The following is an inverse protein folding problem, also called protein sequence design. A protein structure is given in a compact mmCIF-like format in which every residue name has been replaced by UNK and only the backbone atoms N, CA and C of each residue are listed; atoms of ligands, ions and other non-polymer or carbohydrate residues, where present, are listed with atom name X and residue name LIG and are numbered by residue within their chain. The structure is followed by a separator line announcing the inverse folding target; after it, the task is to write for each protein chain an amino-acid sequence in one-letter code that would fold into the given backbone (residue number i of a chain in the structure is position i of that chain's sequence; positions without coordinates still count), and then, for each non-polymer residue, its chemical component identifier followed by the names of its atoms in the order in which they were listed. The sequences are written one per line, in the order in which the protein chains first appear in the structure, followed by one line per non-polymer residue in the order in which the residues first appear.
data_IF_044464911387
#
_entry.id   IF_044464911387
#
_cell.length_a   1.000
_cell.length_b   1.000
_cell.length_c   1.000
_cell.angle_alpha   90.00
_cell.angle_beta   90.00
_cell.angle_gamma   90.00
#
_symmetry.space_group_name_H-M   'P 1'
#
loop_
_entity.id
_entity.type
_entity.pdbx_description
1 polymer ?
#
# COMPACT_ATOMS: atom_id res chain seq x y z
N UNK A 1 -6.45 11.84 -3.38
CA UNK A 1 -5.37 11.42 -4.75
C UNK A 1 -5.14 10.13 -4.23
N UNK A 2 -5.25 8.71 -5.03
CA UNK A 2 -5.90 7.42 -4.30
C UNK A 2 -4.71 6.82 -5.60
N UNK A 3 -3.77 5.88 -3.98
CA UNK A 3 -3.07 4.89 -4.91
C UNK A 3 -2.84 3.83 -4.67
N UNK A 4 -2.93 2.64 -5.38
CA UNK A 4 -2.95 1.19 -4.93
C UNK A 4 -1.04 0.61 -4.94
N UNK A 5 -0.52 0.42 -4.04
CA UNK A 5 0.66 -0.79 -3.99
C UNK A 5 0.11 -2.11 -4.31
N UNK A 6 0.78 -2.55 -5.17
CA UNK A 6 0.77 -3.98 -5.57
C UNK A 6 2.30 -4.36 -5.71
N UNK A 7 2.09 -5.67 -5.70
CA UNK A 7 3.70 -6.50 -5.89
C UNK A 7 3.55 -7.34 -4.91
N UNK A 8 4.68 -8.67 -5.24
CA UNK A 8 5.21 -9.77 -4.52
C UNK A 8 5.44 -9.39 -2.90
N UNK A 9 4.81 -10.83 -2.07
CA UNK A 9 5.21 -10.74 -0.65
C UNK A 9 6.33 -10.61 -0.26
N UNK A 10 6.91 -9.63 0.37
CA UNK A 10 8.16 -9.53 0.87
C UNK A 10 8.84 -8.27 -0.16
N UNK A 11 7.66 -7.54 -1.12
CA UNK A 11 8.77 -6.83 -1.83
C UNK A 11 9.02 -5.09 -1.20
N UNK A 12 8.62 -4.98 0.18
CA UNK A 12 8.47 -3.70 0.50
C UNK A 12 7.84 -2.88 0.83
N UNK A 13 6.22 -3.22 -0.03
CA UNK A 13 5.09 -2.16 -0.03
C UNK A 13 4.59 -1.92 1.47
N UNK A 14 4.56 -2.75 2.48
CA UNK A 14 4.21 -1.86 3.72
C UNK A 14 5.19 -1.11 4.29
N UNK A 15 6.68 -1.11 4.12
CA UNK A 15 7.82 -0.58 4.35
C UNK A 15 8.21 0.88 3.88
N UNK A 16 7.03 1.26 2.84
CA UNK A 16 7.06 2.11 1.76
C UNK A 16 5.90 3.05 2.32
N UNK A 17 4.81 2.63 2.65
CA UNK A 17 3.74 2.96 3.37
C UNK A 17 3.92 3.07 4.62
N UNK A 18 4.86 2.96 5.42
CA UNK A 18 5.31 3.20 6.61
C UNK A 18 6.31 4.42 6.78
N UNK A 19 7.05 4.46 5.77
CA UNK A 19 8.26 5.50 5.25
C UNK A 19 7.47 6.75 5.08
N UNK A 20 6.10 7.21 3.73
CA UNK A 20 5.71 7.74 3.51
C UNK A 20 4.69 8.61 4.48
N UNK A 21 4.20 7.46 5.45
CA UNK A 21 3.47 8.16 6.43
C UNK A 21 3.85 8.47 7.54
N UNK A 22 5.17 7.91 8.27
CA UNK A 22 5.68 8.13 9.69
C UNK A 22 7.30 9.15 9.08
N UNK A 23 7.00 9.13 8.70
CA UNK A 23 9.35 9.52 7.45
C UNK A 23 9.77 8.70 8.37
N UNK A 24 9.48 7.17 8.74
CA UNK A 24 10.27 6.26 9.73
C UNK A 24 11.03 4.92 9.05
N UNK A 25 11.56 4.12 9.13
CA UNK A 25 11.88 2.82 8.96
C UNK A 25 11.70 1.78 9.94
N UNK A 26 11.06 0.83 10.04
CA UNK A 26 10.85 -0.22 10.98
C UNK A 26 11.28 -1.81 9.86
N UNK A 27 12.88 -2.22 10.73
CA UNK A 27 13.33 -3.85 10.17
C UNK A 27 12.10 -4.33 10.14
N UNK A 28 11.34 -4.63 11.46
CA UNK A 28 10.50 -5.99 11.56
C UNK A 28 8.67 -5.34 10.57
N UNK A 29 8.86 -5.96 9.86
CA UNK A 29 7.63 -5.96 8.99
C UNK A 29 6.36 -7.42 8.74
N UNK A 30 5.40 -7.65 9.34
CA UNK A 30 4.56 -8.75 9.19
C UNK A 30 4.27 -8.69 7.67
N UNK A 31 3.99 -9.65 6.94
CA UNK A 31 3.13 -9.52 5.53
C UNK A 31 1.85 -9.30 5.99
N UNK A 32 1.31 -8.20 5.12
CA UNK A 32 0.17 -7.85 5.00
C UNK A 32 -0.95 -9.03 4.71
N UNK A 33 -1.78 -9.29 5.77
CA UNK A 33 -2.91 -10.26 5.53
C UNK A 33 -4.15 -9.13 4.59
N UNK A 34 -4.48 -9.70 3.16
CA UNK A 34 -5.52 -9.18 2.45
C UNK A 34 -4.94 -7.46 2.32
N UNK A 35 -5.78 -6.30 3.04
CA UNK A 35 -5.66 -5.17 2.11
C UNK A 35 -5.46 -4.43 3.44
N UNK A 36 -5.06 -3.19 3.19
CA UNK A 36 -4.49 -2.26 4.15
C UNK A 36 -4.66 -0.88 3.53
N UNK A 37 -5.84 0.52 4.16
CA UNK A 37 -5.98 1.91 3.05
C UNK A 37 -5.19 2.36 4.60
N UNK A 38 -4.57 2.86 4.43
CA UNK A 38 -3.60 4.47 5.09
C UNK A 38 -3.80 5.69 3.88
N UNK A 39 -4.44 6.71 5.16
CA UNK A 39 -4.63 8.22 4.71
C UNK A 39 -3.17 9.32 5.34
N UNK A 40 -2.71 9.54 4.38
CA UNK A 40 -1.39 10.39 4.73
C UNK A 40 -1.31 12.07 4.13
N UNK A 41 -1.42 13.22 4.80
CA UNK A 41 -1.37 14.06 4.44
C UNK A 41 -0.17 14.60 4.11
N UNK A 42 0.69 15.37 3.10
CA UNK A 42 1.60 15.54 3.46
C UNK A 42 1.53 17.45 2.60
N UNK A 43 1.69 18.53 3.36
CA UNK A 43 1.52 19.78 2.63
C UNK A 43 -0.17 19.75 2.84
N UNK A 44 -0.70 20.12 1.23
CA UNK A 44 -1.96 20.69 0.74
C UNK A 44 -2.02 19.27 0.17
N UNK A 45 -1.69 18.13 0.22
CA UNK A 45 -2.02 16.72 -0.52
C UNK A 45 -2.41 15.99 -0.06
N UNK A 46 -4.00 15.09 0.00
CA UNK A 46 -3.90 13.99 1.22
C UNK A 46 -3.96 12.56 -0.09
N UNK A 47 -3.33 11.87 0.37
CA UNK A 47 -3.23 10.68 -0.23
C UNK A 47 -4.22 9.33 0.23
N UNK A 48 -4.38 8.75 0.04
CA UNK A 48 -5.36 7.21 -0.19
C UNK A 48 -4.31 6.43 -0.53
N UNK A 49 -3.67 5.60 0.65
CA UNK A 49 -2.55 4.63 -0.34
C UNK A 49 -3.29 3.13 0.01
N UNK A 50 -3.14 2.15 -0.51
CA UNK A 50 -3.71 1.08 -0.60
C UNK A 50 -2.86 0.40 -0.57
N UNK A 51 -2.68 -0.71 0.37
CA UNK A 51 -1.55 -1.90 0.70
C UNK A 51 -1.96 -2.90 0.70
N UNK A 52 -1.77 -3.46 -0.51
CA UNK A 52 -2.49 -4.80 -0.95
C UNK A 52 -1.44 -5.99 -0.73
N UNK A 53 -2.12 -7.38 0.18
CA UNK A 53 -1.46 -8.56 0.09
C UNK A 53 -1.06 -9.27 -0.93
N UNK A 54 0.43 -9.25 -0.99
CA UNK A 54 1.49 -10.12 -1.93
C UNK A 54 1.28 -11.30 -2.07
N UNK A 55 0.91 -12.23 -1.40
CA UNK A 55 0.29 -13.90 -1.61
C UNK A 55 -0.72 -13.97 -2.26
N UNK A 56 -0.31 -15.27 -2.75
CA UNK A 56 -1.27 -15.68 -4.43
C UNK A 56 -2.62 -15.24 -3.81
N UNK A 57 -3.01 -15.99 -2.61
CA UNK A 57 -4.69 -16.07 -2.30
C UNK A 57 -4.97 -14.36 -2.49
N UNK A 58 -4.53 -13.51 -2.23
CA UNK A 58 -4.68 -12.02 -2.55
C UNK A 58 -4.87 -11.35 -3.44
N UNK A 59 -3.85 -12.10 -4.62
CA UNK A 59 -3.59 -11.06 -5.77
C UNK A 59 -5.22 -11.18 -6.60
N UNK A 60 -6.26 -11.31 -6.72
CA UNK A 60 -7.40 -12.00 -7.25
C UNK A 60 -8.45 -10.70 -6.87
N UNK A 61 -7.73 -9.96 -5.51
CA UNK A 61 -8.08 -8.61 -5.42
C UNK A 61 -7.74 -7.21 -6.20
N UNK A 62 -6.63 -7.61 -6.48
CA UNK A 62 -5.79 -6.50 -7.23
C UNK A 62 -6.74 -5.80 -8.26
N UNK A 63 -7.09 -5.84 -8.83
CA UNK A 63 -8.17 -5.28 -9.92
C UNK A 63 -9.03 -4.58 -9.36
N UNK A 64 -9.91 -5.25 -7.99
CA UNK A 64 -11.06 -3.96 -7.73
C UNK A 64 -9.99 -2.93 -6.65
N UNK A 65 -9.17 -3.40 -6.32
CA UNK A 65 -8.55 -2.26 -5.54
C UNK A 65 -7.22 -1.34 -6.69
N UNK A 66 -7.03 -1.80 -7.99
CA UNK A 66 -7.01 -0.66 -8.71
C UNK A 66 -7.54 0.33 -9.81
N UNK A 67 -9.11 -0.44 -9.59
CA UNK A 67 -9.97 0.19 -10.28
C UNK A 67 -10.12 2.11 -9.84
N UNK A 68 -9.74 2.89 -10.99
CA UNK A 68 -10.32 4.01 -10.17
C UNK A 68 -9.28 5.05 -9.81
N UNK A 69 -8.14 4.26 -9.42
CA UNK A 69 -6.90 5.00 -8.49
C UNK A 69 -5.99 6.24 -9.55
N UNK A 70 -5.56 7.03 -9.04
CA UNK A 70 -4.81 7.97 -9.58
C UNK A 70 -3.54 7.81 -10.35
N UNK A 71 -3.05 6.50 -9.79
CA UNK A 71 -1.96 5.69 -9.94
C UNK A 71 -1.54 4.05 -9.14
N UNK A 72 -0.92 3.22 -9.72
CA UNK A 72 -0.50 2.02 -9.75
C UNK A 72 0.73 1.70 -9.35
N UNK A 73 1.03 1.20 -7.98
CA UNK A 73 2.65 1.33 -7.72
C UNK A 73 3.26 -0.41 -7.50
#
# INVERSE_FOLDING_TARGET
MELSLVGLQNAGKTSLVNSIATGGYSEDMIPTVGFNMRKVTKGNVTIKLWDLGGQRRFRTMWERYCRGVTAIL
#
